data_IF_226898791419
#
_entry.id   IF_226898791419
#
_cell.length_a   1.000
_cell.length_b   1.000
_cell.length_c   1.000
_cell.angle_alpha   90.00
_cell.angle_beta   90.00
_cell.angle_gamma   90.00
#
_symmetry.space_group_name_H-M   'P 1'
#
loop_
_entity.id
_entity.type
_entity.pdbx_description
1 polymer ?
#
# COMPACT_ATOMS: atom_id res chain seq x y z
N UNK A 1 4.71 -1.49 -16.23
CA UNK A 1 3.26 -0.84 -15.45
C UNK A 1 3.88 -0.04 -14.19
N UNK A 2 3.60 0.89 -14.01
CA UNK A 2 4.47 1.99 -13.25
C UNK A 2 3.55 2.75 -11.91
N UNK A 3 1.90 2.58 -11.82
CA UNK A 3 1.42 3.05 -11.17
C UNK A 3 -0.06 2.18 -10.98
N UNK A 4 -0.16 2.09 -9.80
CA UNK A 4 -2.21 1.73 -9.24
C UNK A 4 -2.48 2.57 -8.89
N UNK A 5 -4.11 2.63 -8.74
CA UNK A 5 -4.64 3.02 -8.22
C UNK A 5 -6.01 2.43 -7.09
N UNK A 6 -5.56 2.41 -6.15
CA UNK A 6 -7.22 1.42 -5.12
C UNK A 6 -8.51 2.66 -4.81
N UNK A 7 -9.11 2.73 -5.69
CA UNK A 7 -10.20 3.75 -5.25
C UNK A 7 -10.96 3.52 -3.86
N UNK A 8 -11.75 4.91 -3.53
CA UNK A 8 -12.16 4.95 -2.00
C UNK A 8 -12.84 3.74 -1.85
N UNK A 9 -13.87 3.38 -2.63
CA UNK A 9 -14.52 2.11 -2.47
C UNK A 9 -14.05 0.71 -1.92
N UNK A 10 -12.57 0.27 -2.17
CA UNK A 10 -12.19 -1.25 -1.92
C UNK A 10 -11.69 -1.11 -0.53
N UNK A 11 -12.59 -1.99 -0.25
CA UNK A 11 -12.21 -2.47 1.42
C UNK A 11 -11.39 -3.70 1.77
N UNK A 12 -10.82 -4.19 0.70
CA UNK A 12 -10.07 -5.70 0.54
C UNK A 12 -8.83 -5.53 -0.34
N UNK A 13 -7.89 -5.61 0.63
CA UNK A 13 -6.37 -5.89 -0.17
C UNK A 13 -6.19 -7.46 -0.18
N UNK A 14 -6.27 -8.35 -1.06
CA UNK A 14 -5.90 -9.78 -0.92
C UNK A 14 -4.25 -9.90 -0.43
N UNK A 15 -4.75 -11.21 -0.01
CA UNK A 15 -3.20 -12.43 0.11
C UNK A 15 -2.01 -12.39 -0.84
N UNK A 16 -1.13 -11.65 -0.95
CA UNK A 16 0.22 -11.47 -1.96
C UNK A 16 -0.44 -10.27 -3.32
N UNK A 17 -1.71 -9.75 -3.19
CA UNK A 17 -2.20 -8.99 -4.56
C UNK A 17 -0.89 -7.83 -5.02
N UNK A 18 0.01 -7.33 -4.44
CA UNK A 18 0.93 -6.53 -5.43
C UNK A 18 2.53 -7.54 -5.09
N UNK A 19 2.60 -8.83 -4.75
CA UNK A 19 3.76 -9.63 -4.46
C UNK A 19 4.53 -9.75 -5.50
N UNK A 20 5.84 -9.21 -5.66
CA UNK A 20 7.07 -9.62 -6.83
C UNK A 20 6.42 -8.67 -8.09
N UNK A 21 6.06 -7.42 -7.51
CA UNK A 21 5.67 -6.31 -8.64
C UNK A 21 6.56 -5.45 -8.96
N UNK A 22 7.81 -5.84 -9.28
CA UNK A 22 9.29 -5.02 -9.20
C UNK A 22 9.08 -3.89 -9.89
N UNK A 23 8.21 -3.85 -11.22
CA UNK A 23 7.90 -2.57 -11.66
C UNK A 23 7.17 -1.63 -10.81
N UNK A 24 6.66 -1.57 -9.67
CA UNK A 24 5.36 -0.76 -9.35
C UNK A 24 6.22 0.20 -8.77
N UNK A 25 6.25 1.46 -8.98
CA UNK A 25 6.80 2.74 -8.68
C UNK A 25 5.58 3.83 -7.63
N UNK A 26 4.61 3.66 -8.23
CA UNK A 26 3.41 4.53 -7.29
C UNK A 26 2.42 3.46 -7.01
N UNK A 27 2.02 3.70 -5.83
CA UNK A 27 0.44 2.85 -5.27
C UNK A 27 -0.14 4.19 -4.46
N UNK A 28 -1.59 4.93 -5.39
CA UNK A 28 -2.12 5.58 -4.95
C UNK A 28 -3.66 4.63 -4.62
N UNK A 29 -3.59 5.17 -3.07
CA UNK A 29 -4.46 4.08 -2.10
C UNK A 29 -5.84 5.30 -1.64
N UNK A 30 -6.50 5.23 -1.90
CA UNK A 30 -7.92 6.52 -1.46
C UNK A 30 -8.74 5.88 -0.66
N UNK A 31 -8.53 4.58 -0.37
CA UNK A 31 -9.63 3.56 0.64
C UNK A 31 -8.97 3.82 2.36
N UNK A 32 -10.16 4.94 2.82
CA UNK A 32 -10.16 5.11 4.34
C UNK A 32 -10.40 3.66 5.21
N UNK A 33 -10.82 2.68 4.93
CA UNK A 33 -11.19 1.29 5.62
C UNK A 33 -10.04 0.45 5.71
N UNK A 34 -9.12 0.26 5.25
CA UNK A 34 -7.87 -0.62 5.82
C UNK A 34 -7.33 -1.04 6.78
N UNK A 35 -7.57 -2.43 7.11
CA UNK A 35 -7.35 -2.42 8.67
C UNK A 35 -6.26 -4.27 8.62
N UNK A 36 -5.17 -4.83 9.58
CA UNK A 36 -4.68 -5.81 9.44
C UNK A 36 -6.22 -7.15 8.83
N UNK A 37 -7.47 -6.76 9.04
CA UNK A 37 -8.38 -7.88 8.98
C UNK A 37 -8.65 -7.69 6.78
N UNK A 38 -8.37 -6.50 6.92
CA UNK A 38 -8.50 -6.19 5.26
C UNK A 38 -7.36 -6.21 4.46
N UNK A 39 -6.39 -6.21 4.96
CA UNK A 39 -5.04 -6.43 3.91
C UNK A 39 -4.78 -7.16 4.49
N UNK A 40 -4.34 -8.59 3.01
CA UNK A 40 -3.55 -9.91 3.01
C UNK A 40 -2.86 -9.53 3.55
N UNK A 41 -1.86 -11.18 4.07
CA UNK A 41 -0.67 -11.73 4.60
C UNK A 41 0.37 -11.21 2.89
N UNK A 42 1.23 -10.72 3.34
CA UNK A 42 2.74 -10.68 2.13
C UNK A 42 1.96 -9.27 0.91
N UNK A 43 0.63 -8.89 1.38
CA UNK A 43 0.57 -8.02 0.00
C UNK A 43 0.70 -7.23 -1.13
N UNK A 44 2.15 -6.90 0.05
CA UNK A 44 3.35 -5.91 -0.88
C UNK A 44 4.56 -6.88 -0.82
N UNK A 45 4.92 -7.85 -0.60
CA UNK A 45 6.37 -8.81 -0.63
C UNK A 45 6.77 -8.40 -2.06
N UNK A 46 7.85 -8.40 -2.23
CA UNK A 46 8.71 -8.12 -3.38
C UNK A 46 8.70 -6.72 -4.20
N UNK A 47 8.00 -5.83 -3.53
CA UNK A 47 8.06 -4.39 -4.39
C UNK A 47 9.13 -3.46 -3.80
N UNK A 48 9.29 -2.90 -4.84
CA UNK A 48 10.68 -1.71 -4.57
C UNK A 48 10.75 -1.18 -3.96
N UNK A 49 11.65 -0.65 -3.72
CA UNK A 49 12.40 0.14 -2.35
C UNK A 49 11.97 1.68 -2.68
N UNK A 50 12.22 2.17 -3.06
CA UNK A 50 12.22 3.73 -3.72
C UNK A 50 10.91 3.81 -4.98
N UNK A 51 9.39 3.18 -4.18
CA UNK A 51 8.62 3.52 -4.98
C UNK A 51 7.80 4.38 -3.94
N UNK A 52 6.83 5.18 -4.52
CA UNK A 52 5.82 5.95 -3.77
C UNK A 52 4.49 5.62 -3.86
N UNK A 53 4.23 5.65 -2.24
CA UNK A 53 2.88 5.25 -1.82
C UNK A 53 1.73 6.69 -1.54
N UNK A 54 1.08 6.78 -1.73
CA UNK A 54 -0.44 7.94 -1.53
C UNK A 54 -1.29 7.65 -0.34
N UNK A 55 -1.32 7.57 0.56
CA UNK A 55 -2.30 7.29 1.90
C UNK A 55 -3.18 8.29 1.75
N UNK A 56 -4.43 8.63 2.19
CA UNK A 56 -5.32 9.69 3.08
C UNK A 56 -4.32 9.77 4.35
N UNK A 57 -4.15 11.41 4.28
CA UNK A 57 -3.66 12.28 5.01
C UNK A 57 -3.70 11.48 6.44
N UNK A 58 -5.10 12.02 7.36
CA UNK A 58 -5.37 10.96 8.38
C UNK A 58 -4.81 9.26 8.80
N UNK A 59 -4.69 8.84 7.42
CA UNK A 59 -4.05 7.65 7.82
C UNK A 59 -2.58 6.82 7.54
N UNK A 60 -2.14 8.27 7.01
CA UNK A 60 -0.35 7.66 7.24
C UNK A 60 0.14 7.02 8.01
N UNK A 61 -0.14 7.51 9.35
CA UNK A 61 0.45 6.97 10.35
C UNK A 61 0.12 5.16 10.24
N UNK A 62 -0.63 4.95 10.57
CA UNK A 62 -1.67 3.72 10.81
C UNK A 62 -1.23 2.64 9.64
N UNK A 63 -1.48 3.21 7.98
CA UNK A 63 -1.00 2.34 7.03
C UNK A 63 0.23 2.42 6.47
N UNK A 64 1.54 3.23 7.12
CA UNK A 64 2.65 2.66 7.19
C UNK A 64 2.86 1.85 7.88
N UNK A 65 2.80 1.59 9.26
CA UNK A 65 2.74 0.16 10.24
C UNK A 65 2.30 -0.88 9.91
N UNK A 66 0.44 -0.95 9.11
CA UNK A 66 0.34 -1.62 8.44
C UNK A 66 0.66 -2.12 7.31
N UNK A 67 1.15 -1.74 6.52
CA UNK A 67 1.98 -1.99 4.72
C UNK A 67 3.16 -2.87 5.02
N UNK A 68 3.80 -2.44 6.26
CA UNK A 68 5.20 -2.59 6.64
C UNK A 68 5.20 -3.83 7.23
N UNK A 69 4.26 -4.49 8.43
CA UNK A 69 3.65 -5.73 8.79
C UNK A 69 3.24 -6.66 7.44
N UNK A 70 3.10 -6.04 6.09
CA UNK A 70 2.56 -6.88 4.80
C UNK A 70 3.25 -7.21 3.80
N UNK A 71 4.38 -6.61 4.34
CA UNK A 71 5.62 -7.16 3.38
C UNK A 71 6.50 -5.81 2.46
N UNK A 72 6.03 -4.65 2.71
CA UNK A 72 6.50 -3.26 2.52
C UNK A 72 7.82 -2.79 3.00
N UNK A 73 8.63 -2.50 2.34
CA UNK A 73 9.90 -2.21 2.86
C UNK A 73 10.09 -0.30 3.48
N UNK A 74 10.95 -0.57 4.19
CA UNK A 74 11.04 0.47 5.43
C UNK A 74 11.15 1.83 4.26
N UNK A 75 11.90 1.54 3.38
CA UNK A 75 12.73 2.53 2.66
C UNK A 75 12.14 3.32 1.77
N UNK A 76 10.26 2.50 1.86
CA UNK A 76 9.15 3.11 0.69
C UNK A 76 8.50 4.62 1.82
N UNK A 77 8.52 5.31 0.58
CA UNK A 77 8.08 6.80 1.00
C UNK A 77 6.57 7.32 1.01
N UNK A 78 6.01 7.42 2.21
CA UNK A 78 4.56 7.61 2.17
C UNK A 78 4.63 8.96 1.82
N UNK A 79 3.22 9.20 0.98
CA UNK A 79 3.31 10.91 1.14
C UNK A 79 1.36 10.90 1.53
N UNK A 80 1.02 11.84 2.44
CA UNK A 80 -0.63 12.36 2.58
C UNK A 80 -1.46 12.25 1.08
N UNK A 81 -2.21 12.24 0.86
CA UNK A 81 -3.17 13.04 -0.20
C UNK A 81 -4.64 13.43 0.85
N UNK A 82 -4.67 14.76 -0.16
CA UNK A 82 -5.84 15.24 0.76
C UNK A 82 -7.24 14.41 0.65
#
# INVERSE_FOLDING_TARGET
MSSVKVGRSVRLIGKQCFYGCKKLRTLNIQSPGLSQKYTGSNAFKGTPAKMKVYVPRKQAKNYKKLFLKRGMRKTVTFKGIR
#
